data_IF_955562889353
#
_entry.id   IF_955562889353
#
_cell.length_a   1.000
_cell.length_b   1.000
_cell.length_c   1.000
_cell.angle_alpha   90.00
_cell.angle_beta   90.00
_cell.angle_gamma   90.00
#
_symmetry.space_group_name_H-M   'P 1'
#
loop_
_entity.id
_entity.type
_entity.pdbx_description
1 polymer ?
#
# COMPACT_ATOMS: atom_id res chain seq x y z
N UNK A 1 -6.56 -12.59 -13.29
CA UNK A 1 -5.69 -12.18 -11.73
C UNK A 1 -4.45 -11.58 -12.64
N UNK A 2 -4.29 -10.48 -12.19
CA UNK A 2 -3.19 -10.18 -12.77
C UNK A 2 -2.00 -10.12 -11.52
N UNK A 3 -0.86 -9.68 -11.75
CA UNK A 3 0.56 -9.53 -10.35
C UNK A 3 0.16 -8.24 -9.65
N UNK A 4 -0.32 -7.87 -9.81
CA UNK A 4 -1.06 -6.30 -9.18
C UNK A 4 -1.97 -6.69 -8.46
N UNK A 5 -3.12 -7.70 -8.94
CA UNK A 5 -4.14 -7.90 -8.06
C UNK A 5 -3.67 -8.96 -7.21
N UNK A 6 -2.48 -10.03 -7.26
CA UNK A 6 -2.18 -10.86 -6.05
C UNK A 6 -1.30 -9.81 -4.94
N UNK A 7 -0.76 -8.56 -5.21
CA UNK A 7 -0.10 -7.71 -4.49
C UNK A 7 -1.10 -6.64 -3.38
N UNK A 8 -1.93 -6.38 -4.47
CA UNK A 8 -2.59 -5.58 -3.02
C UNK A 8 -4.04 -6.58 -2.52
N UNK A 9 -3.97 -7.85 -2.86
CA UNK A 9 -4.49 -9.37 -1.91
C UNK A 9 -3.60 -9.18 -1.17
N UNK A 10 -2.28 -9.14 -1.22
CA UNK A 10 -1.10 -9.70 -0.25
C UNK A 10 -1.25 -8.17 0.90
N UNK A 11 -1.73 -6.77 -0.06
CA UNK A 11 -1.36 -5.62 1.22
C UNK A 11 -2.46 -5.82 1.97
N UNK A 12 -3.92 -6.06 1.49
CA UNK A 12 -4.60 -6.24 2.26
C UNK A 12 -5.07 -7.69 3.18
N UNK A 13 -4.15 -8.48 3.02
CA UNK A 13 -4.29 -9.84 4.21
C UNK A 13 -3.35 -9.36 5.61
N UNK A 14 -2.37 -8.76 5.67
CA UNK A 14 -0.81 -7.83 6.18
C UNK A 14 -2.30 -6.99 6.92
N UNK A 15 -2.24 -5.93 5.88
CA UNK A 15 -2.70 -4.86 6.74
C UNK A 15 -4.07 -4.96 7.66
N UNK A 16 -5.08 -5.85 7.07
CA UNK A 16 -5.92 -5.83 7.83
C UNK A 16 -5.71 -6.43 9.05
N UNK A 17 -4.81 -7.50 9.18
CA UNK A 17 -4.04 -7.83 10.68
C UNK A 17 -3.53 -6.48 11.24
N UNK A 18 -3.05 -5.93 11.05
CA UNK A 18 -1.86 -4.74 11.29
C UNK A 18 -3.22 -3.95 11.85
N UNK A 19 -3.87 -3.51 11.49
CA UNK A 19 -4.82 -2.71 11.63
C UNK A 19 -5.49 -3.60 12.31
N UNK A 20 -6.14 -4.56 12.81
CA UNK A 20 -7.02 -5.03 13.92
C UNK A 20 -6.02 -5.34 15.19
N UNK A 21 -4.83 -5.14 14.90
CA UNK A 21 -3.94 -4.95 16.10
C UNK A 21 -3.56 -3.85 16.86
N UNK A 22 -3.85 -2.74 15.72
CA UNK A 22 -3.63 -1.13 16.24
C UNK A 22 -4.93 -1.03 16.77
N UNK A 23 -5.86 -1.30 16.57
CA UNK A 23 -7.17 -1.20 17.33
C UNK A 23 -7.23 -1.77 18.38
N UNK A 24 -7.06 -3.18 19.24
CA UNK A 24 -6.71 -3.77 19.96
C UNK A 24 -5.97 -3.22 21.27
N UNK A 25 -4.90 -2.29 20.43
CA UNK A 25 -3.58 -1.77 21.54
C UNK A 25 -4.69 -0.28 21.33
N UNK A 26 -5.83 0.10 21.43
CA UNK A 26 -6.47 1.50 21.16
C UNK A 26 -5.40 2.40 20.55
N UNK A 27 -4.74 2.30 19.87
CA UNK A 27 -3.87 3.30 19.11
C UNK A 27 -4.94 3.45 17.76
N UNK A 28 -5.07 4.78 18.40
CA UNK A 28 -6.22 5.26 16.85
C UNK A 28 -5.44 6.16 16.34
N UNK A 29 -4.17 6.01 16.09
CA UNK A 29 -3.32 7.01 15.32
C UNK A 29 -2.98 6.25 14.54
N UNK A 30 -2.36 4.82 15.00
CA UNK A 30 -2.14 4.14 13.87
C UNK A 30 -2.99 3.53 13.08
N UNK A 31 -4.46 3.13 14.01
CA UNK A 31 -5.70 2.58 13.17
C UNK A 31 -5.90 3.23 12.43
N UNK A 32 -5.94 4.58 12.51
CA UNK A 32 -6.32 5.55 10.93
C UNK A 32 -5.56 5.60 9.99
N UNK A 33 -4.48 5.71 9.85
CA UNK A 33 -3.43 5.62 9.04
C UNK A 33 -3.39 4.39 8.69
N UNK A 34 -3.57 3.44 8.85
CA UNK A 34 -3.86 2.57 8.51
C UNK A 34 -5.16 1.93 7.50
N UNK A 35 -6.00 2.45 8.13
CA UNK A 35 -7.51 2.78 7.55
C UNK A 35 -7.71 3.68 5.74
N UNK A 36 -6.51 4.82 6.43
CA UNK A 36 -6.76 5.58 4.97
C UNK A 36 -5.74 5.13 4.09
N UNK A 37 -4.71 4.16 4.67
CA UNK A 37 -3.74 3.39 3.38
C UNK A 37 -5.04 2.42 2.73
N UNK A 38 -5.93 2.13 3.47
CA UNK A 38 -6.31 0.56 3.00
C UNK A 38 -7.44 0.80 2.25
N UNK A 39 -8.14 1.62 2.89
CA UNK A 39 -9.90 2.04 2.24
C UNK A 39 -9.78 1.04 0.02
N UNK A 40 -9.20 2.48 -0.44
CA UNK A 40 -9.56 2.09 -1.99
C UNK A 40 -8.37 1.04 -2.31
N UNK A 41 -7.66 -0.19 -1.82
CA UNK A 41 -6.92 -1.23 -2.09
C UNK A 41 -8.24 -2.18 -2.67
N UNK A 42 -9.48 -2.28 -1.85
CA UNK A 42 -10.27 -3.50 -2.82
C UNK A 42 -10.41 -3.07 -3.97
N UNK A 43 -10.72 -1.96 -4.69
CA UNK A 43 -11.45 -1.36 -5.92
C UNK A 43 -10.45 -0.94 -6.83
N UNK A 44 -9.06 -1.28 -6.41
CA UNK A 44 -7.93 -1.97 -7.27
C UNK A 44 -7.85 -2.95 -7.67
N UNK A 45 -8.21 -4.23 -7.10
CA UNK A 45 -8.50 -5.53 -7.82
C UNK A 45 -9.24 -5.80 -8.86
N UNK A 46 -8.35 -6.53 -10.05
CA UNK A 46 -9.19 -6.16 -11.01
C UNK A 46 -9.64 -5.16 -11.80
N UNK A 47 -8.62 -3.77 -11.16
CA UNK A 47 -8.74 -2.57 -12.17
C UNK A 47 -7.90 -2.45 -13.38
N UNK A 48 -7.99 -1.97 -14.45
CA UNK A 48 -7.39 -1.78 -15.44
C UNK A 48 -6.79 -0.45 -16.52
N UNK A 49 -7.39 0.42 -15.16
CA UNK A 49 -6.93 1.89 -15.50
C UNK A 49 -5.82 2.31 -14.57
N UNK A 50 -4.98 2.03 -15.35
CA UNK A 50 -3.04 2.51 -14.73
C UNK A 50 -2.96 3.82 -13.99
N UNK A 51 -4.01 4.85 -13.99
CA UNK A 51 -3.84 6.34 -12.82
C UNK A 51 -4.34 5.66 -12.08
N UNK A 52 -5.50 4.86 -12.02
CA UNK A 52 -6.45 4.63 -10.30
C UNK A 52 -4.76 3.72 -9.59
N UNK A 53 -3.64 3.31 -10.41
CA UNK A 53 -2.62 1.65 -9.62
C UNK A 53 -1.55 3.45 -9.02
N UNK A 54 -1.39 4.45 -10.29
CA UNK A 54 -0.29 5.13 -9.92
C UNK A 54 -0.69 6.23 -8.90
N UNK A 55 -2.09 6.98 -8.73
CA UNK A 55 -2.15 7.19 -7.71
C UNK A 55 -2.58 7.12 -6.22
N UNK A 56 -2.39 5.65 -5.75
CA UNK A 56 -2.43 4.60 -4.71
C UNK A 56 -0.98 4.97 -4.68
N UNK A 57 -0.06 4.76 -5.54
CA UNK A 57 1.31 4.85 -5.60
C UNK A 57 1.84 5.90 -4.93
N UNK A 58 1.47 7.02 -5.52
CA UNK A 58 2.47 7.88 -5.60
C UNK A 58 1.15 9.17 -4.29
N UNK A 59 0.22 8.57 -3.93
CA UNK A 59 -0.32 9.89 -2.93
C UNK A 59 -0.90 8.61 -1.88
N UNK A 60 -1.58 7.79 -1.80
CA UNK A 60 -2.15 7.02 -0.12
C UNK A 60 -0.89 6.34 0.06
N UNK A 61 0.13 5.72 -0.41
CA UNK A 61 1.11 4.89 0.13
C UNK A 61 1.92 6.10 0.92
N UNK A 62 2.48 6.93 -0.40
CA UNK A 62 3.41 8.13 -0.16
C UNK A 62 2.68 9.00 1.69
N UNK A 63 1.72 9.00 1.87
CA UNK A 63 1.07 9.58 2.48
C UNK A 63 1.34 8.80 4.07
N UNK A 64 1.06 7.47 3.73
CA UNK A 64 1.37 6.63 4.82
C UNK A 64 2.87 6.28 5.20
N UNK A 65 3.63 6.41 4.09
CA UNK A 65 4.71 6.78 5.05
C UNK A 65 5.44 8.08 5.38
N UNK A 66 5.00 9.25 4.81
CA UNK A 66 5.32 10.67 5.75
C UNK A 66 3.96 10.26 6.99
N UNK A 67 2.91 9.44 7.32
CA UNK A 67 3.07 8.84 8.93
C UNK A 67 3.96 8.65 8.89
N UNK A 68 4.34 7.26 8.87
CA UNK A 68 5.47 6.44 9.23
C UNK A 68 6.71 7.43 9.72
N UNK A 69 7.16 8.55 9.29
CA UNK A 69 8.62 9.02 8.93
C UNK A 69 8.29 9.96 10.35
N UNK A 70 6.73 10.91 10.66
CA UNK A 70 6.39 11.19 11.60
C UNK A 70 5.99 10.58 12.92
N UNK A 71 5.71 9.23 13.11
CA UNK A 71 5.50 8.22 13.75
C UNK A 71 6.40 7.86 14.89
N UNK A 72 5.57 8.28 16.27
CA UNK A 72 6.82 7.85 17.28
C UNK A 72 6.76 6.46 17.74
N UNK A 73 5.52 5.54 16.56
CA UNK A 73 5.40 3.92 17.02
C UNK A 73 6.71 3.17 16.65
N UNK A 74 7.06 2.32 17.16
CA UNK A 74 7.84 1.82 16.58
C UNK A 74 7.65 0.59 15.97
N UNK A 75 6.33 0.21 16.52
CA UNK A 75 5.58 -1.05 16.23
C UNK A 75 5.50 -1.30 14.87
N UNK A 76 4.60 0.23 14.23
CA UNK A 76 4.18 0.57 12.82
C UNK A 76 5.23 0.24 11.99
N UNK A 77 6.19 1.07 12.36
CA UNK A 77 7.19 1.32 11.32
C UNK A 77 7.97 -0.16 11.55
N UNK A 78 8.39 -1.26 12.17
CA UNK A 78 8.75 -2.65 12.26
C UNK A 78 7.65 -3.50 11.52
N UNK A 79 6.20 -3.09 11.83
CA UNK A 79 5.33 -3.78 11.00
C UNK A 79 5.49 -3.72 9.28
N UNK A 80 5.26 -2.14 9.05
CA UNK A 80 5.36 -1.64 7.83
C UNK A 80 7.05 -2.09 6.74
N UNK A 81 7.64 -2.23 7.48
CA UNK A 81 9.10 -2.49 6.90
C UNK A 81 9.27 -4.25 6.94
N UNK A 82 8.23 -4.77 7.70
CA UNK A 82 8.24 -6.58 7.43
C UNK A 82 7.30 -7.08 6.81
N UNK A 83 6.19 -6.36 6.61
CA UNK A 83 4.63 -6.75 5.79
C UNK A 83 4.78 -6.03 4.40
N UNK A 84 4.77 -5.00 4.77
CA UNK A 84 4.42 -3.85 3.21
C UNK A 84 5.82 -3.73 2.45
N UNK A 85 6.96 -3.32 2.88
CA UNK A 85 8.14 -2.87 2.02
C UNK A 85 8.34 -4.37 0.78
N UNK A 86 8.73 -5.75 1.11
CA UNK A 86 8.06 -6.50 -0.06
C UNK A 86 7.22 -6.26 -0.53
N UNK A 87 6.22 -5.80 -0.63
CA UNK A 87 5.09 -6.01 -1.38
C UNK A 87 5.28 -4.50 -1.80
N UNK A 88 5.74 -3.65 -1.67
CA UNK A 88 6.08 -2.40 -2.52
C UNK A 88 6.62 -2.35 -3.35
N UNK A 89 7.71 -2.85 -3.22
CA UNK A 89 8.73 -3.48 -3.80
C UNK A 89 8.39 -4.31 -5.13
N UNK A 90 7.56 -5.07 -5.15
CA UNK A 90 7.05 -6.01 -6.22
C UNK A 90 6.14 -5.20 -7.00
N UNK A 91 5.37 -4.41 -6.39
CA UNK A 91 4.47 -3.38 -7.03
C UNK A 91 5.57 -2.66 -8.05
N UNK A 92 6.42 -1.44 -7.42
CA UNK A 92 7.20 -0.89 -8.47
C UNK A 92 8.08 -1.17 -9.75
N UNK A 93 8.15 -2.48 -9.76
CA UNK A 93 8.94 -3.15 -10.79
C UNK A 93 7.34 -3.16 -11.46
N UNK A 94 6.09 -4.08 -11.20
CA UNK A 94 5.52 -4.31 -12.05
C UNK A 94 4.53 -3.29 -12.38
N UNK A 95 4.60 -1.99 -11.59
CA UNK A 95 4.32 -0.13 -12.18
C UNK A 95 4.85 0.04 -13.24
N UNK A 96 6.44 0.38 -12.86
CA UNK A 96 7.60 0.68 -13.67
C UNK A 96 7.43 -0.14 -15.29
N UNK A 97 7.16 -1.77 -15.03
CA UNK A 97 7.37 -2.28 -16.80
C UNK A 97 6.14 -1.72 -17.08
N UNK A 98 4.87 -1.59 -16.56
CA UNK A 98 3.40 -1.16 -17.19
C UNK A 98 3.35 0.36 -18.04
N UNK A 99 4.28 1.21 -17.13
CA UNK A 99 3.86 2.64 -17.14
C UNK A 99 4.97 2.82 -18.74
N UNK A 100 5.73 2.05 -18.50
CA UNK A 100 7.23 2.68 -19.66
C UNK A 100 6.56 1.88 -21.34
N UNK A 101 5.66 0.91 -21.01
CA UNK A 101 4.51 0.02 -22.24
C UNK A 101 3.38 1.22 -22.90
N UNK A 102 3.32 2.42 -21.69
CA UNK A 102 2.43 3.48 -22.75
C UNK A 102 2.84 4.68 -22.93
N UNK A 103 4.17 5.21 -22.79
CA UNK A 103 5.11 5.55 -23.12
C UNK A 103 5.85 5.41 -24.64
N UNK A 104 5.30 5.60 -25.98
CA UNK A 104 6.33 5.35 -27.12
C UNK A 104 7.32 6.14 -27.11
N UNK A 105 8.72 4.99 -27.13
CA UNK A 105 9.92 5.75 -27.21
C UNK A 105 9.86 6.32 -28.83
N UNK A 106 9.80 7.34 -28.62
CA UNK A 106 10.19 8.25 -29.65
C UNK A 106 11.39 8.45 -30.06
#
# INVERSE_FOLDING_TARGET
MNVLDQLYIRLLHHGLQILRDAAACRDTAWSHAEAELLHNVPSLIGESNLRRHAYFWDQERRAYLAWLEQSENPRAVSKAKTFYDPIWREMEVELHSKIEHLTPMD
#
